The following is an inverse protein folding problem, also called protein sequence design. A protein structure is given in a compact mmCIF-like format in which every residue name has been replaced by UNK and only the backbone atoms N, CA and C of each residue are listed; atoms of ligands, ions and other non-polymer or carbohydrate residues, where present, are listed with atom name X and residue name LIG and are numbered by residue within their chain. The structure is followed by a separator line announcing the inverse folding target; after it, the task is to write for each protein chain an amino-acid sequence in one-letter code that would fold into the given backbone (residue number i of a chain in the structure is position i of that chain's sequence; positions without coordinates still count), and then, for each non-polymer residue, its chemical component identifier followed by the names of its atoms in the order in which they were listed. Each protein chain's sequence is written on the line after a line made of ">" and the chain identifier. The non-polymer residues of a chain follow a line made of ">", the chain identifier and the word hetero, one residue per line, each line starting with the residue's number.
data_IF_641482656833
#
_entry.id   IF_641482656833
#
_cell.length_a   1.000
_cell.length_b   1.000
_cell.length_c   1.000
_cell.angle_alpha   90.00
_cell.angle_beta   90.00
_cell.angle_gamma   90.00
#
_symmetry.space_group_name_H-M   'P 1'
#
loop_
_entity.id
_entity.type
_entity.pdbx_description
1 polymer ?
#
# COMPACT_ATOMS: atom_id res chain seq x y z
N UNK A 1 -14.12 3.27 -8.92
CA UNK A 1 -13.13 2.77 -9.22
C UNK A 1 -12.70 1.44 -8.04
N UNK A 2 -12.98 2.04 -6.82
CA UNK A 2 -12.70 1.26 -5.60
C UNK A 2 -13.96 0.37 -5.44
N UNK A 3 -13.95 -0.96 -5.87
CA UNK A 3 -14.78 -2.04 -5.43
C UNK A 3 -14.63 -2.48 -4.07
N UNK A 4 -15.77 -4.03 -3.57
CA UNK A 4 -15.06 -4.17 -2.48
C UNK A 4 -13.84 -4.77 -1.85
N UNK A 5 -12.82 -5.22 -2.35
CA UNK A 5 -11.40 -5.38 -2.37
C UNK A 5 -10.39 -4.20 -3.31
N UNK A 6 -10.76 -3.42 -3.31
CA UNK A 6 -9.68 -2.06 -3.84
C UNK A 6 -9.77 -1.85 -5.10
N UNK A 7 -9.14 -1.62 -5.88
CA UNK A 7 -9.34 -0.91 -6.97
C UNK A 7 -8.50 -2.61 -7.53
N UNK A 8 -9.19 -3.12 -8.93
CA UNK A 8 -8.75 -4.01 -9.46
C UNK A 8 -8.86 -3.68 -11.46
N UNK A 9 -7.81 -3.86 -12.22
CA UNK A 9 -8.13 -4.63 -13.28
C UNK A 9 -7.23 -5.60 -13.99
N UNK A 10 -7.14 -5.64 -15.72
CA UNK A 10 -6.23 -6.23 -16.13
C UNK A 10 -5.10 -5.09 -16.42
N UNK A 11 -4.07 -5.43 -15.67
CA UNK A 11 -2.54 -4.82 -15.74
C UNK A 11 -2.20 -4.00 -17.05
N UNK A 12 -1.95 -3.10 -17.21
CA UNK A 12 -1.56 -1.98 -18.07
C UNK A 12 -2.59 -1.59 -19.22
N UNK A 13 -3.40 -2.22 -18.80
CA UNK A 13 -4.72 -2.01 -19.65
C UNK A 13 -6.06 -1.11 -18.80
N UNK A 14 -6.42 -1.92 -18.02
CA UNK A 14 -7.57 -0.89 -16.59
C UNK A 14 -6.59 -0.39 -15.89
N UNK A 15 -6.00 -1.22 -15.08
CA UNK A 15 -4.76 -0.82 -14.13
C UNK A 15 -3.23 -0.42 -14.59
N UNK A 16 -3.59 0.76 -14.80
CA UNK A 16 -2.36 1.37 -15.63
C UNK A 16 -1.47 2.13 -14.39
N UNK A 17 -0.27 2.26 -15.14
CA UNK A 17 0.73 3.02 -14.52
C UNK A 17 0.34 4.71 -14.19
N UNK A 18 -0.05 4.95 -14.96
CA UNK A 18 -0.62 6.18 -14.69
C UNK A 18 -1.77 6.24 -13.14
N UNK A 19 -3.18 5.59 -13.31
CA UNK A 19 -3.83 5.57 -12.52
C UNK A 19 -3.04 4.88 -11.17
N UNK A 20 -1.89 4.40 -11.44
CA UNK A 20 -1.20 2.98 -9.81
C UNK A 20 -0.61 4.82 -9.04
N UNK A 21 0.11 5.40 -10.06
CA UNK A 21 0.70 6.61 -9.74
C UNK A 21 -0.70 7.83 -9.60
N UNK A 22 -1.57 7.79 -9.51
CA UNK A 22 -2.91 9.16 -9.17
C UNK A 22 -3.51 8.36 -7.99
N UNK A 23 -3.24 6.84 -7.76
CA UNK A 23 -3.82 6.32 -6.56
C UNK A 23 -3.25 6.73 -5.08
N UNK A 24 -2.04 6.27 -5.80
CA UNK A 24 -0.99 6.33 -4.78
C UNK A 24 -0.60 7.94 -4.12
N UNK A 25 -0.76 8.96 -4.98
CA UNK A 25 -0.43 10.69 -4.43
C UNK A 25 -2.01 10.78 -4.08
N UNK A 26 -2.89 10.80 -4.43
CA UNK A 26 -4.50 10.78 -3.87
C UNK A 26 -4.67 10.19 -2.40
N UNK A 27 -4.20 8.86 -2.69
CA UNK A 27 -4.07 8.01 -1.00
C UNK A 27 -2.85 8.65 0.08
N UNK A 28 -2.02 9.15 -0.42
CA UNK A 28 -1.17 9.57 0.55
C UNK A 28 -1.84 10.75 1.13
N UNK A 29 -2.09 11.78 -0.01
CA UNK A 29 -3.22 13.07 0.47
C UNK A 29 -4.19 12.78 1.54
N UNK A 30 -5.00 12.20 1.18
CA UNK A 30 -6.27 11.60 2.56
C UNK A 30 -5.80 11.17 3.40
N UNK A 31 -4.77 10.01 3.51
CA UNK A 31 -4.60 9.62 4.49
C UNK A 31 -3.42 10.25 5.80
N UNK A 32 -2.68 11.40 4.84
CA UNK A 32 -1.77 12.00 5.84
C UNK A 32 -2.20 13.32 5.99
N UNK A 33 -3.55 14.07 4.93
CA UNK A 33 -3.41 15.64 5.13
C UNK A 33 -4.02 15.77 6.97
N UNK A 34 -4.12 15.41 7.75
CA UNK A 34 -4.52 15.73 8.93
C UNK A 34 -2.99 15.32 10.07
N UNK A 35 -2.41 14.58 9.70
CA UNK A 35 -0.78 14.13 10.29
C UNK A 35 0.12 14.90 10.54
N UNK A 36 0.66 15.28 11.91
CA UNK A 36 1.31 15.97 12.26
C UNK A 36 2.78 15.06 12.53
N UNK A 37 2.70 14.05 11.98
CA UNK A 37 3.76 13.50 11.95
C UNK A 37 4.53 13.14 10.08
N UNK A 38 5.59 12.82 10.08
CA UNK A 38 6.17 12.17 9.23
C UNK A 38 5.51 10.93 9.12
N UNK A 39 4.50 10.52 7.79
CA UNK A 39 3.67 9.47 7.32
C UNK A 39 4.83 8.40 6.81
N UNK A 40 4.26 6.84 7.77
CA UNK A 40 5.17 5.42 7.06
C UNK A 40 3.96 5.08 6.35
N UNK A 41 4.28 4.54 4.77
CA UNK A 41 3.03 4.02 4.21
C UNK A 41 4.17 2.59 3.85
N UNK A 42 4.18 1.16 4.14
CA UNK A 42 4.27 0.08 4.09
C UNK A 42 3.61 -0.28 2.18
N UNK A 43 4.29 -1.04 1.40
CA UNK A 43 4.01 -1.65 0.25
C UNK A 43 4.16 -2.64 0.06
N UNK A 44 3.62 -3.83 0.16
CA UNK A 44 3.85 -5.42 -0.12
C UNK A 44 3.19 -5.78 -1.28
N UNK A 45 3.64 -6.90 -2.27
CA UNK A 45 3.10 -7.38 -3.27
C UNK A 45 3.64 -8.49 -3.57
N UNK A 46 2.24 -9.46 -4.57
CA UNK A 46 2.72 -10.85 -4.80
C UNK A 46 3.60 -10.43 -6.04
N UNK A 47 3.81 -11.77 -5.94
CA UNK A 47 4.62 -12.86 -7.45
C UNK A 47 4.29 -12.52 -8.80
N UNK A 48 3.03 -11.38 -9.20
CA UNK A 48 2.49 -11.37 -10.55
C UNK A 48 3.79 -9.88 -11.10
N UNK A 49 4.34 -10.64 -12.06
CA UNK A 49 5.52 -9.34 -12.44
C UNK A 49 4.95 -8.40 -12.95
N UNK A 50 3.64 -7.76 -12.85
CA UNK A 50 2.92 -6.39 -13.11
C UNK A 50 2.95 -5.75 -11.80
N UNK A 51 3.48 -6.42 -10.72
CA UNK A 51 3.47 -5.68 -9.67
C UNK A 51 5.16 -4.61 -9.41
N UNK A 52 5.66 -4.75 -10.11
CA UNK A 52 7.30 -4.24 -10.30
C UNK A 52 6.82 -2.66 -10.78
N UNK A 53 6.46 -2.99 -11.88
CA UNK A 53 5.63 -1.47 -12.48
C UNK A 53 4.45 -0.43 -11.94
N UNK A 54 3.50 -1.44 -11.29
CA UNK A 54 2.34 -0.62 -10.24
C UNK A 54 3.54 -0.53 -8.84
N UNK A 55 3.86 -0.99 -8.18
CA UNK A 55 4.81 -0.65 -7.08
C UNK A 55 5.59 0.74 -7.58
N UNK A 56 6.10 1.02 -8.53
CA UNK A 56 7.56 1.89 -8.81
C UNK A 56 6.26 2.82 -9.32
N UNK A 57 5.19 2.86 -10.21
CA UNK A 57 4.14 4.19 -10.23
C UNK A 57 3.75 4.39 -8.78
N UNK A 58 2.91 3.62 -7.90
CA UNK A 58 2.63 3.79 -6.76
C UNK A 58 3.60 4.69 -5.87
N UNK A 59 4.68 3.89 -5.85
CA UNK A 59 5.98 4.44 -4.69
C UNK A 59 6.39 6.16 -5.45
N UNK A 60 6.01 6.19 -6.58
CA UNK A 60 6.22 7.90 -6.81
C UNK A 60 5.27 8.37 -6.77
N UNK A 61 3.88 8.25 -6.47
CA UNK A 61 2.71 9.16 -6.46
C UNK A 61 3.13 9.58 -5.05
N UNK A 62 3.09 8.26 -3.98
CA UNK A 62 3.14 8.73 -2.55
C UNK A 62 4.17 9.08 -2.63
N UNK A 63 5.49 9.34 -2.95
CA UNK A 63 6.82 10.19 -2.68
C UNK A 63 6.29 11.49 -2.86
N UNK A 64 5.83 11.91 -3.91
CA UNK A 64 5.40 13.28 -4.72
C UNK A 64 4.74 13.97 -3.33
N UNK A 65 3.97 13.13 -2.79
CA UNK A 65 3.02 14.04 -1.66
C UNK A 65 3.68 14.08 -0.52
N UNK A 66 4.60 13.96 -0.30
CA UNK A 66 5.39 13.60 1.18
C UNK A 66 4.91 14.35 2.50
N UNK A 67 5.31 13.96 3.73
CA UNK A 67 4.31 14.83 4.48
C UNK A 67 4.13 16.16 4.52
N UNK A 68 3.11 17.05 4.73
CA UNK A 68 3.28 18.49 4.62
C UNK A 68 4.31 19.47 5.81
N UNK A 69 5.11 18.71 6.59
CA UNK A 69 6.26 19.33 7.84
C UNK A 69 7.33 18.52 7.39
N UNK A 70 7.56 17.06 6.80
CA UNK A 70 8.80 16.95 6.58
C UNK A 70 8.48 15.06 5.81
N UNK A 71 9.29 15.17 4.01
CA UNK A 71 8.87 13.96 3.79
C UNK A 71 8.66 12.96 4.56
N UNK A 72 7.55 12.05 4.24
CA UNK A 72 7.17 10.74 4.43
C UNK A 72 8.06 9.75 3.73
N UNK A 73 8.03 8.70 4.41
CA UNK A 73 8.96 7.46 3.90
C UNK A 73 7.63 6.19 3.79
N UNK A 74 8.18 5.80 2.15
CA UNK A 74 7.40 4.81 1.74
C UNK A 74 8.26 3.37 1.92
N UNK A 75 7.82 2.34 3.00
CA UNK A 75 8.95 1.20 2.97
C UNK A 75 8.00 -0.34 2.56
N UNK A 76 9.28 -0.45 1.63
CA UNK A 76 8.94 -2.18 0.48
C UNK A 76 9.03 -2.76 1.79
N UNK A 77 7.96 -3.73 1.69
CA UNK A 77 8.27 -5.28 2.25
C UNK A 77 8.56 -6.04 1.56
N UNK A 78 8.62 -5.98 0.42
CA UNK A 78 8.72 -6.74 -0.89
C UNK A 78 7.71 -7.47 -1.47
N UNK A 79 8.10 -9.24 -1.78
CA UNK A 79 6.97 -9.78 -1.73
C UNK A 79 6.38 -10.83 -0.80
N UNK A 80 5.07 -10.20 -0.57
CA UNK A 80 4.32 -10.62 0.94
C UNK A 80 3.45 -11.23 0.68
N UNK A 81 2.08 -11.74 1.74
CA UNK A 81 1.08 -11.78 1.46
C UNK A 81 0.41 -11.09 1.95
N UNK A 82 -0.69 -10.96 1.04
CA UNK A 82 -1.55 -10.13 1.81
C UNK A 82 -2.33 -9.78 3.41
N UNK A 83 -2.12 -10.61 4.12
CA UNK A 83 -2.32 -10.59 5.64
C UNK A 83 -0.64 -10.19 6.62
N UNK A 84 0.17 -10.17 5.77
CA UNK A 84 1.09 -9.58 6.36
C UNK A 84 1.01 -8.06 5.93
N UNK A 85 0.71 -7.48 4.80
CA UNK A 85 0.76 -5.99 4.98
C UNK A 85 -0.14 -5.61 6.09
N UNK A 86 -1.58 -6.39 6.50
CA UNK A 86 -2.22 -5.95 7.52
C UNK A 86 -1.79 -5.59 8.77
N UNK A 87 -1.35 -6.83 8.87
CA UNK A 87 -0.33 -7.07 10.61
C UNK A 87 0.75 -6.06 10.91
N UNK A 88 1.77 -6.26 9.49
CA UNK A 88 2.61 -5.50 9.53
C UNK A 88 2.35 -3.97 9.88
N UNK A 89 1.17 -3.21 9.07
CA UNK A 89 1.12 -1.85 9.21
C UNK A 89 0.82 -1.48 11.33
N UNK A 90 0.17 -2.19 11.81
CA UNK A 90 0.21 -2.21 13.15
C UNK A 90 1.61 -2.09 13.84
N UNK A 91 2.12 -3.51 13.41
CA UNK A 91 3.63 -3.84 14.15
C UNK A 91 4.53 -2.50 13.64
N UNK A 92 4.71 -2.36 12.43
CA UNK A 92 5.49 -1.22 12.89
C UNK A 92 5.05 0.41 13.00
N UNK A 93 3.67 0.27 13.55
CA UNK A 93 3.36 1.62 13.52
C UNK A 93 3.15 2.32 12.22
N UNK A 94 2.75 2.15 10.91
CA UNK A 94 2.57 2.74 9.98
C UNK A 94 1.02 3.55 10.08
N UNK A 95 1.07 4.50 8.90
CA UNK A 95 -0.06 5.51 9.13
C UNK A 95 -0.82 4.36 7.95
N UNK A 96 -1.01 3.40 7.22
CA UNK A 96 -1.06 2.43 6.00
C UNK A 96 -0.39 1.71 5.15
N UNK A 97 -0.91 0.64 5.21
CA UNK A 97 -0.51 -0.66 4.66
C UNK A 97 -1.23 -0.67 2.76
N UNK A 98 -0.50 -0.80 2.02
CA UNK A 98 -1.14 -1.03 0.74
C UNK A 98 -0.34 -2.31 0.18
N UNK A 99 -1.04 -2.96 0.05
CA UNK A 99 -0.73 -4.46 -0.95
C UNK A 99 -1.26 -4.27 -2.41
N UNK A 100 -0.51 -4.74 -3.10
CA UNK A 100 -0.41 -4.90 -4.83
C UNK A 100 -0.65 -6.20 -4.81
N UNK A 101 -1.86 -6.89 -5.34
CA UNK A 101 -2.14 -8.01 -5.68
C UNK A 101 -3.76 -8.11 -5.82
N UNK A 102 -4.41 -8.91 -6.91
CA UNK A 102 -5.27 -9.35 -7.59
C UNK A 102 -5.70 -10.65 -6.95
N UNK A 103 -5.62 -11.19 -5.35
CA UNK A 103 -5.75 -12.58 -4.82
C UNK A 103 -5.85 -13.57 -5.90
N UNK A 104 -6.66 -14.71 -5.66
CA UNK A 104 -7.04 -15.59 -6.81
C UNK A 104 -7.47 -15.47 -8.66
N UNK A 105 -7.63 -14.01 -8.95
CA UNK A 105 -7.49 -13.81 -10.29
C UNK A 105 -6.38 -14.45 -11.14
N UNK A 106 -6.67 -14.41 -12.58
CA UNK A 106 -5.60 -15.09 -13.38
C UNK A 106 -4.37 -13.69 -13.79
N UNK A 107 -3.50 -14.12 -13.72
CA UNK A 107 -1.90 -13.49 -13.98
C UNK A 107 -1.97 -11.87 -14.31
N UNK A 108 -3.00 -11.80 -15.76
CA UNK A 108 -3.27 -10.76 -16.31
C UNK A 108 -3.79 -9.64 -15.49
N UNK A 109 -4.26 -9.42 -14.32
CA UNK A 109 -4.95 -8.85 -13.40
C UNK A 109 -3.93 -8.63 -12.18
N UNK A 110 -4.15 -7.30 -11.49
CA UNK A 110 -3.36 -7.11 -10.57
C UNK A 110 -4.49 -5.99 -9.83
N UNK A 111 -4.27 -5.37 -8.52
CA UNK A 111 -4.79 -4.64 -7.83
C UNK A 111 -4.07 -3.97 -6.82
N UNK A 112 -5.26 -3.18 -6.35
CA UNK A 112 -4.30 -2.00 -4.98
C UNK A 112 -5.36 -2.13 -4.23
N UNK A 113 -4.87 -2.75 -2.93
CA UNK A 113 -5.39 -2.42 -1.64
C UNK A 113 -5.08 -1.88 -0.81
N UNK A 114 -5.45 -0.88 0.32
CA UNK A 114 -5.44 -0.20 0.77
C UNK A 114 -5.86 -0.58 2.76
N UNK A 115 -5.38 -0.74 3.61
CA UNK A 115 -5.14 -0.90 4.96
C UNK A 115 -4.93 0.45 5.69
N UNK A 116 -5.71 0.13 6.65
CA UNK A 116 -5.41 1.72 8.04
C UNK A 116 -4.50 1.05 8.57
N UNK A 117 -4.12 1.75 9.63
CA UNK A 117 -2.45 1.91 10.63
C UNK A 117 -3.36 0.66 11.47
N UNK A 118 -4.50 0.31 11.66
CA UNK A 118 -5.38 -1.02 12.27
C UNK A 118 -5.16 -1.62 11.87
N UNK A 119 -4.63 -2.18 10.20
CA UNK A 119 -4.48 -3.50 9.65
C UNK A 119 -6.19 -3.97 9.05
N UNK A 120 -6.51 -2.58 8.86
CA UNK A 120 -8.45 -2.99 8.27
C UNK A 120 -8.56 -2.45 7.29
N UNK A 121 -9.54 -2.95 6.07
CA UNK A 121 -9.44 -2.04 4.92
C UNK A 121 -9.98 -0.74 5.23
N UNK A 122 -10.14 0.02 4.34
CA UNK A 122 -9.96 1.59 3.87
C UNK A 122 -12.05 1.46 4.46
N UNK A 123 -12.27 2.66 5.13
CA UNK A 123 -13.90 2.69 5.23
C UNK A 123 -14.12 3.22 3.64
N UNK A 124 -15.73 2.98 3.38
CA UNK A 124 -16.29 3.55 2.04
C UNK A 124 -16.07 4.82 1.78
N UNK A 125 -16.21 5.76 3.18
CA UNK A 125 -15.97 6.96 2.91
C UNK A 125 -14.49 7.80 2.44
N UNK A 126 -13.38 6.92 3.10
CA UNK A 126 -11.80 7.62 2.52
C UNK A 126 -11.68 6.91 1.14
N UNK A 127 -12.07 6.16 0.57
CA UNK A 127 -12.26 5.26 -0.37
C UNK A 127 -12.87 6.37 -1.59
N UNK A 128 -14.14 6.33 -1.26
CA UNK A 128 -14.81 7.74 -1.96
C UNK A 128 -13.86 8.58 -2.09
N UNK A 129 -13.32 9.42 -1.08
CA UNK A 129 -12.23 10.67 -1.10
C UNK A 129 -11.51 10.30 -2.05
N UNK A 130 -10.84 9.31 -1.95
CA UNK A 130 -9.66 9.17 -2.71
C UNK A 130 -9.50 8.97 -4.04
N UNK A 131 -10.93 8.58 -3.97
CA UNK A 131 -11.40 8.30 -5.72
C UNK A 131 -11.58 9.47 -6.64
N UNK A 132 -12.38 10.46 -5.33
CA UNK A 132 -12.47 11.75 -6.06
C UNK A 132 -11.28 12.67 -6.49
N UNK A 133 -10.18 12.32 -6.19
CA UNK A 133 -9.23 13.18 -6.43
C UNK A 133 -8.60 12.60 -7.28
N UNK A 134 -8.69 11.05 -7.87
CA UNK A 134 -8.08 10.12 -8.89
C UNK A 134 -8.70 10.66 -9.78
N UNK A 135 -10.40 10.77 -9.91
CA UNK A 135 -11.27 11.43 -11.21
C UNK A 135 -10.86 12.67 -11.40
N UNK A 136 -10.03 13.49 -10.36
CA UNK A 136 -10.34 14.82 -10.99
C UNK A 136 -11.72 15.98 -10.44
N UNK A 137 -12.48 15.00 -9.77
CA UNK A 137 -13.07 16.03 -9.09
C UNK A 137 -12.51 16.90 -7.68
N UNK A 138 -11.74 16.66 -6.99
CA UNK A 138 -11.15 17.47 -6.32
C UNK A 138 -9.61 17.64 -6.94
N UNK A 139 -9.43 18.84 -6.10
CA UNK A 139 -7.77 19.04 -7.38
C UNK A 139 -6.33 18.84 -5.40
N UNK A 140 -5.33 18.55 -5.73
CA UNK A 140 -4.66 18.63 -5.25
C UNK A 140 -3.84 20.18 -5.23
N UNK A 141 -3.89 21.16 -4.17
CA UNK A 141 -3.74 22.43 -4.17
C UNK A 141 -2.56 22.81 -4.31
N UNK A 142 -1.40 22.18 -3.58
CA UNK A 142 0.05 22.14 -3.42
C UNK A 142 0.51 21.29 -3.41
N UNK A 143 1.74 20.76 -3.92
CA UNK A 143 2.40 19.61 -4.15
C UNK A 143 3.82 19.80 -3.01
N UNK A 144 4.23 18.78 -2.33
CA UNK A 144 5.68 18.69 -1.38
C UNK A 144 6.80 19.49 -2.09
N UNK A 145 7.42 20.38 -1.91
CA UNK A 145 8.83 20.56 -2.28
C UNK A 145 10.16 20.85 -1.53
N UNK A 146 11.60 20.17 -1.88
CA UNK A 146 13.21 20.41 -1.20
C UNK A 146 12.82 18.91 -0.33
N UNK A 147 12.86 19.14 0.97
CA UNK A 147 12.83 18.08 1.38
C UNK A 147 11.91 17.54 2.45
N UNK A 148 10.64 18.19 1.56
CA UNK A 148 9.32 17.92 2.17
C UNK A 148 8.99 16.73 1.47
N UNK A 149 9.59 16.22 0.05
CA UNK A 149 9.32 14.97 -0.72
C UNK A 149 9.49 14.03 0.19
N UNK A 150 8.64 12.73 -0.45
CA UNK A 150 8.74 11.01 0.15
C UNK A 150 10.45 10.55 -0.05
N UNK A 151 10.43 10.09 0.53
CA UNK A 151 11.40 8.45 -0.13
C UNK A 151 11.41 7.34 0.64
N UNK A 152 11.94 6.79 -0.46
CA UNK A 152 11.50 5.18 -0.21
C UNK A 152 12.82 4.46 0.38
N UNK A 153 12.30 3.63 1.53
CA UNK A 153 13.48 2.57 2.32
C UNK A 153 12.40 0.90 1.79
N UNK A 154 13.54 0.09 2.54
CA UNK A 154 13.28 -1.08 2.20
C UNK A 154 13.10 -1.72 3.89
N UNK A 155 12.08 -2.60 3.73
CA UNK A 155 12.68 -3.50 5.45
C UNK A 155 12.74 -5.23 4.85
N UNK A 156 14.16 -5.54 4.96
CA UNK A 156 14.03 -6.79 4.89
C UNK A 156 14.05 -7.86 6.32
N UNK A 157 13.72 -6.88 6.76
CA UNK A 157 13.01 -7.94 7.86
C UNK A 157 11.51 -8.60 8.07
N UNK A 158 10.90 -7.64 7.28
CA UNK A 158 9.42 -7.63 6.91
C UNK A 158 8.85 -9.49 6.96
N UNK A 159 9.38 -10.46 6.11
CA UNK A 159 8.69 -11.50 6.07
C UNK A 159 9.19 -12.48 6.99
N UNK A 160 10.38 -11.89 8.17
CA UNK A 160 11.02 -13.28 9.09
C UNK A 160 10.20 -12.12 10.39
N UNK A 161 9.96 -11.33 10.58
CA UNK A 161 8.79 -10.67 11.30
C UNK A 161 6.81 -11.13 11.44
N UNK A 162 6.47 -10.96 9.82
CA UNK A 162 5.59 -12.17 9.75
C UNK A 162 5.94 -13.65 9.72
N UNK A 163 6.65 -13.98 9.68
CA UNK A 163 6.67 -15.67 10.14
C UNK A 163 6.38 -15.67 11.51
N UNK A 164 7.34 -14.85 12.10
CA UNK A 164 7.72 -15.43 13.55
C UNK A 164 6.11 -14.87 13.78
N UNK A 165 5.31 -13.90 13.97
CA UNK A 165 4.09 -13.64 14.29
C UNK A 165 3.25 -15.03 13.55
N UNK A 166 3.06 -15.45 12.52
CA UNK A 166 2.58 -16.18 12.12
C UNK A 166 2.79 -18.27 12.74
N UNK A 167 4.06 -18.34 13.20
CA UNK A 167 4.26 -19.29 14.39
C UNK A 167 3.88 -19.10 15.84
N UNK A 168 3.81 -17.97 15.94
CA UNK A 168 3.31 -17.56 17.60
C UNK A 168 1.77 -17.86 17.57
N UNK A 169 1.03 -17.58 16.26
CA UNK A 169 -0.93 -18.51 16.41
C UNK A 169 -1.20 -19.77 16.85
N UNK A 170 -0.19 -20.47 16.93
CA UNK A 170 -0.01 -22.13 17.01
C UNK A 170 1.03 -22.45 18.15
N UNK A 171 0.10 -23.32 18.92
CA UNK A 171 0.98 -23.90 20.40
C UNK A 171 1.31 -25.35 19.89
N UNK A 172 1.40 -25.54 18.69
CA UNK A 172 1.78 -27.10 18.24
C UNK A 172 3.02 -27.70 17.26
N UNK A 173 3.52 -28.34 17.54
CA UNK A 173 4.77 -28.11 16.38
C UNK A 173 4.16 -29.23 15.51
N UNK A 174 4.46 -28.77 13.99
CA UNK A 174 4.26 -29.31 12.84
C UNK A 174 5.35 -30.60 12.03
N UNK A 175 6.18 -30.37 12.86
CA UNK A 175 6.88 -31.61 12.29
C UNK A 175 7.06 -32.81 11.97
N UNK A 176 7.17 -33.03 10.85
CA UNK A 176 7.19 -34.58 9.95
C UNK A 176 5.36 -34.34 9.07
N UNK A 177 4.26 -33.11 9.48
CA UNK A 177 3.58 -33.23 8.48
C UNK A 177 3.56 -33.27 7.25
N UNK A 178 2.97 -33.92 5.98
CA UNK A 178 3.10 -33.31 4.88
C UNK A 178 1.80 -32.18 4.20
N UNK A 179 1.91 -31.23 4.35
CA UNK A 179 1.06 -30.22 3.82
C UNK A 179 0.54 -29.81 1.73
#
# INVERSE_FOLDING_TARGET
>A
LFGTDGIRGIANKDLTAELAFKTGQSGAYVLTKHSSKRPRILIGKDTRKSGDMLEAALTAGLCSMGAKVVGGNVIKLGVIPTPAVAYLARYYNADAGIVISASHNTFEYNGIKFFNSDGYKLSDGIENEIESYILGEKAIEELPTHGKVGYVSANHNAVEDYVAFAVSTIDCRLDGMKI
#
